data_IF_695682483279
#
_entry.id   IF_695682483279
#
_cell.length_a   1.000
_cell.length_b   1.000
_cell.length_c   1.000
_cell.angle_alpha   90.00
_cell.angle_beta   90.00
_cell.angle_gamma   90.00
#
_symmetry.space_group_name_H-M   'P 1'
#
loop_
_entity.id
_entity.type
_entity.pdbx_description
1 polymer ?
#
# COMPACT_ATOMS: atom_id res chain seq x y z
N UNK A 1 88.58 -20.39 -12.54
CA UNK A 1 87.22 -20.31 -13.27
C UNK A 1 85.85 -21.07 -12.81
N UNK A 2 86.49 -22.72 -12.26
CA UNK A 2 85.63 -23.49 -11.39
C UNK A 2 84.75 -22.49 -10.23
N UNK A 3 85.97 -22.16 -9.68
CA UNK A 3 85.07 -21.61 -8.09
C UNK A 3 84.08 -20.53 -8.42
N UNK A 4 84.48 -19.61 -9.63
CA UNK A 4 83.71 -18.63 -9.54
C UNK A 4 82.46 -19.35 -10.72
N UNK A 5 82.01 -20.20 -11.03
CA UNK A 5 81.10 -20.83 -11.85
C UNK A 5 80.40 -21.37 -10.38
N UNK A 6 80.33 -21.97 -9.68
CA UNK A 6 80.24 -22.68 -8.49
C UNK A 6 79.55 -21.35 -7.71
N UNK A 7 80.37 -20.32 -7.15
CA UNK A 7 79.32 -19.02 -6.63
C UNK A 7 78.33 -18.25 -7.18
N UNK A 8 78.99 -18.29 -8.33
CA UNK A 8 77.53 -18.08 -9.31
C UNK A 8 76.33 -18.86 -9.02
N UNK A 9 76.41 -20.05 -9.21
CA UNK A 9 75.26 -20.84 -9.11
C UNK A 9 74.34 -20.97 -8.06
N UNK A 10 75.36 -20.72 -6.95
CA UNK A 10 74.71 -20.88 -4.92
C UNK A 10 73.54 -19.60 -5.06
N UNK A 11 74.26 -18.51 -5.95
CA UNK A 11 73.51 -17.10 -5.76
C UNK A 11 72.29 -17.18 -6.44
N UNK A 12 72.54 -17.70 -7.85
CA UNK A 12 71.35 -17.72 -8.63
C UNK A 12 69.95 -19.07 -7.72
N UNK A 13 70.32 -19.47 -7.06
CA UNK A 13 69.26 -20.76 -6.19
C UNK A 13 68.74 -19.90 -5.46
N UNK A 14 70.09 -18.92 -4.29
CA UNK A 14 68.81 -18.02 -3.51
C UNK A 14 68.33 -17.24 -3.54
N UNK A 15 68.37 -16.55 -5.22
CA UNK A 15 67.51 -15.64 -5.97
C UNK A 15 66.40 -15.99 -6.15
N UNK A 16 66.16 -17.28 -6.69
CA UNK A 16 64.67 -18.22 -7.16
C UNK A 16 64.05 -18.53 -5.45
N UNK A 17 65.04 -18.72 -4.92
CA UNK A 17 64.09 -19.33 -3.71
C UNK A 17 63.09 -18.08 -3.28
N UNK A 18 63.89 -16.87 -2.78
CA UNK A 18 63.35 -15.59 -2.53
C UNK A 18 62.12 -15.20 -3.52
N UNK A 19 62.62 -15.40 -4.52
CA UNK A 19 61.96 -15.03 -5.66
C UNK A 19 60.46 -15.61 -5.98
N UNK A 20 60.64 -17.36 -5.41
CA UNK A 20 59.53 -17.96 -5.04
C UNK A 20 58.57 -17.84 -3.62
N UNK A 21 59.69 -17.46 -2.66
CA UNK A 21 59.14 -16.96 -1.50
C UNK A 21 57.93 -15.77 -1.28
N UNK A 22 58.47 -14.57 -2.14
CA UNK A 22 57.55 -13.55 -2.51
C UNK A 22 56.40 -13.87 -3.72
N UNK A 23 56.48 -14.75 -4.54
CA UNK A 23 55.58 -14.49 -5.25
C UNK A 23 54.53 -15.35 -4.45
N UNK A 24 54.94 -16.28 -3.68
CA UNK A 24 53.64 -17.30 -2.65
C UNK A 24 52.75 -16.25 -1.68
N UNK A 25 54.04 -15.73 -1.56
CA UNK A 25 53.06 -14.42 -0.12
C UNK A 25 51.96 -13.36 -0.72
N UNK A 26 52.74 -12.77 -2.46
CA UNK A 26 51.81 -12.43 -3.21
C UNK A 26 51.39 -12.99 -3.15
N UNK A 27 50.48 -14.14 -3.65
CA UNK A 27 49.21 -14.98 -4.04
C UNK A 27 48.62 -14.87 -3.00
N UNK A 28 49.17 -15.49 -1.97
CA UNK A 28 48.57 -15.84 -0.54
C UNK A 28 47.64 -14.26 -0.07
N UNK A 29 48.55 -13.23 -0.24
CA UNK A 29 47.60 -11.78 0.48
C UNK A 29 46.72 -11.53 -0.67
N UNK A 30 46.69 -12.07 -2.32
CA UNK A 30 45.80 -11.25 -2.68
C UNK A 30 44.77 -11.81 -2.59
N UNK A 31 45.12 -13.32 -2.59
CA UNK A 31 43.89 -14.00 -1.98
C UNK A 31 43.04 -14.08 -1.18
N UNK A 32 43.89 -13.30 0.05
CA UNK A 32 42.59 -13.07 1.21
C UNK A 32 41.96 -11.44 0.86
N UNK A 33 42.68 -10.69 0.07
CA UNK A 33 41.85 -9.37 -0.51
C UNK A 33 41.04 -9.90 -1.40
N UNK A 34 40.86 -10.49 -2.08
CA UNK A 34 39.63 -11.14 -2.90
C UNK A 34 38.39 -11.68 -1.93
N UNK A 35 38.73 -12.70 -0.89
CA UNK A 35 38.01 -13.10 -0.17
C UNK A 35 37.19 -12.10 0.53
N UNK A 36 38.02 -11.15 1.43
CA UNK A 36 37.63 -10.02 1.91
C UNK A 36 36.43 -9.50 1.19
N UNK A 37 36.98 -8.77 -0.21
CA UNK A 37 35.83 -7.74 -1.31
C UNK A 37 34.75 -8.93 -1.85
N UNK A 38 34.28 -10.33 -1.57
CA UNK A 38 33.11 -10.76 -2.19
C UNK A 38 32.78 -11.33 -0.95
N UNK A 39 32.49 -11.22 0.46
CA UNK A 39 32.12 -10.93 1.81
C UNK A 39 31.77 -9.32 2.07
N UNK A 40 32.20 -8.66 1.26
CA UNK A 40 31.84 -7.09 1.41
C UNK A 40 30.42 -6.92 0.48
N UNK A 41 31.05 -7.52 -0.57
CA UNK A 41 29.79 -7.36 -1.86
C UNK A 41 28.69 -8.44 -1.56
N UNK A 42 28.99 -9.85 -0.67
CA UNK A 42 27.52 -10.20 -0.32
C UNK A 42 26.39 -9.98 0.62
N UNK A 43 27.28 -8.85 1.58
CA UNK A 43 26.60 -8.56 2.72
C UNK A 43 25.84 -7.28 2.12
N UNK A 44 26.59 -6.59 1.25
CA UNK A 44 25.60 -5.45 0.33
C UNK A 44 25.02 -5.83 -0.56
N UNK A 45 24.80 -7.26 -1.03
CA UNK A 45 23.41 -8.00 -1.71
C UNK A 45 22.30 -8.16 -0.68
N UNK A 46 23.39 -8.76 0.22
CA UNK A 46 21.83 -9.23 0.70
C UNK A 46 20.91 -8.01 1.78
N UNK A 47 21.61 -7.25 2.14
CA UNK A 47 21.65 -5.85 2.97
C UNK A 47 20.44 -5.62 1.47
N UNK A 48 20.73 -5.14 0.03
CA UNK A 48 19.58 -4.76 -0.78
C UNK A 48 18.37 -5.47 -0.95
N UNK A 49 18.70 -7.25 -0.75
CA UNK A 49 17.37 -7.91 -0.95
C UNK A 49 16.42 -7.60 0.38
N UNK A 50 17.40 -7.34 1.18
CA UNK A 50 16.24 -7.48 2.47
C UNK A 50 15.31 -6.42 2.29
N UNK A 51 16.11 -4.61 1.84
CA UNK A 51 15.59 -4.15 1.84
C UNK A 51 14.47 -3.72 0.25
N UNK A 52 14.79 -4.61 -0.43
CA UNK A 52 13.61 -4.89 -1.63
C UNK A 52 12.66 -5.58 -1.35
N UNK A 53 12.62 -6.67 -0.36
CA UNK A 53 11.30 -7.62 0.70
C UNK A 53 10.88 -6.56 1.24
N UNK A 54 11.70 -5.87 1.94
CA UNK A 54 10.91 -4.92 3.03
C UNK A 54 9.94 -3.50 2.36
N UNK A 55 10.65 -3.36 1.17
CA UNK A 55 9.81 -2.29 0.26
C UNK A 55 8.79 -2.84 -0.73
N UNK A 56 8.61 -4.16 -1.00
CA UNK A 56 7.39 -4.97 -1.77
C UNK A 56 6.74 -5.34 -0.33
N UNK A 57 6.85 -5.15 0.63
CA UNK A 57 5.91 -5.53 2.31
C UNK A 57 4.91 -4.55 2.31
N UNK A 58 6.12 -3.31 2.34
CA UNK A 58 5.14 -2.34 2.60
C UNK A 58 4.53 -1.46 1.41
N UNK A 59 4.52 -1.75 0.14
CA UNK A 59 3.87 -1.73 -0.94
C UNK A 59 2.30 -2.62 -0.92
N UNK A 60 2.75 -3.56 0.00
CA UNK A 60 1.46 -4.45 -0.04
C UNK A 60 0.47 -4.05 0.99
N UNK A 61 1.00 -3.80 2.13
CA UNK A 61 0.21 -2.50 3.31
C UNK A 61 -0.36 -1.86 3.01
N UNK A 62 -0.01 -0.82 2.04
CA UNK A 62 -0.42 0.36 1.23
C UNK A 62 -1.32 0.34 0.23
N UNK A 63 -1.41 -1.05 -0.17
CA UNK A 63 -2.61 -1.64 -1.47
C UNK A 63 -3.67 -2.12 -0.06
N UNK A 64 -3.54 -3.09 0.49
CA UNK A 64 -4.33 -3.27 1.85
C UNK A 64 -5.22 -2.07 2.42
N UNK A 65 -4.36 -1.21 2.67
CA UNK A 65 -4.74 0.22 2.84
C UNK A 65 -5.63 0.87 2.35
N UNK A 66 -5.44 1.02 1.06
CA UNK A 66 -6.13 1.85 -0.09
C UNK A 66 -7.61 1.28 -0.42
N UNK A 67 -7.37 -0.13 -0.47
CA UNK A 67 -8.73 -1.06 -0.20
C UNK A 67 -9.69 -0.68 0.55
N UNK A 68 -9.11 -0.55 2.09
CA UNK A 68 -9.66 -0.19 3.61
C UNK A 68 -10.76 1.03 3.08
N UNK A 69 -9.57 1.74 2.74
CA UNK A 69 -10.43 3.57 2.26
C UNK A 69 -11.42 3.44 1.52
N UNK A 70 -10.91 2.93 0.32
CA UNK A 70 -11.98 2.96 -0.84
C UNK A 70 -13.44 1.83 0.04
N UNK A 71 -13.31 0.83 0.65
CA UNK A 71 -14.76 0.55 1.17
C UNK A 71 -15.27 1.10 2.11
N UNK A 72 -14.16 1.82 2.70
CA UNK A 72 -14.83 2.95 3.92
C UNK A 72 -15.52 4.22 3.04
N UNK A 73 -15.36 4.68 2.53
CA UNK A 73 -16.01 5.34 1.75
C UNK A 73 -16.67 5.24 0.90
N UNK A 74 -17.35 3.88 0.73
CA UNK A 74 -18.57 3.58 -0.05
C UNK A 74 -19.77 3.48 0.72
N UNK A 75 -18.80 2.79 2.03
CA UNK A 75 -19.82 2.66 3.45
C UNK A 75 -20.66 4.16 3.72
N UNK A 76 -19.62 5.02 3.72
CA UNK A 76 -20.21 6.44 4.04
C UNK A 76 -21.17 7.17 3.58
N UNK A 77 -20.54 7.20 2.14
CA UNK A 77 -21.49 7.40 1.15
C UNK A 77 -23.55 6.80 1.05
N UNK A 78 -22.97 5.16 1.28
CA UNK A 78 -24.12 4.51 1.36
C UNK A 78 -25.31 5.10 2.41
N UNK A 79 -24.45 5.47 3.97
CA UNK A 79 -24.47 5.73 4.98
C UNK A 79 -25.59 7.22 5.12
N UNK A 80 -24.68 8.39 4.69
CA UNK A 80 -25.04 10.00 4.06
C UNK A 80 -26.21 9.49 3.41
N UNK A 81 -26.70 8.65 1.99
CA UNK A 81 -27.83 7.94 1.33
C UNK A 81 -29.07 7.89 1.95
N UNK A 82 -28.53 6.72 3.30
CA UNK A 82 -29.81 6.33 3.76
C UNK A 82 -29.99 7.06 4.83
N UNK A 83 -29.17 8.21 5.41
CA UNK A 83 -29.83 9.37 6.38
C UNK A 83 -30.51 10.76 5.87
N UNK A 84 -30.08 10.76 4.51
CA UNK A 84 -30.35 11.93 4.28
C UNK A 84 -31.94 11.85 3.60
N UNK A 85 -32.47 10.42 3.10
CA UNK A 85 -33.33 9.67 2.92
C UNK A 85 -34.46 9.90 4.10
N UNK A 86 -33.83 9.19 5.06
CA UNK A 86 -34.69 8.89 6.34
C UNK A 86 -35.12 10.47 7.10
N UNK A 87 -34.10 11.10 7.30
CA UNK A 87 -34.58 11.98 7.89
C UNK A 87 -35.93 13.18 7.02
N UNK A 88 -35.59 13.08 5.81
CA UNK A 88 -36.32 13.88 4.78
C UNK A 88 -38.13 13.11 4.89
N UNK A 89 -38.08 12.12 5.16
CA UNK A 89 -38.86 11.03 5.08
C UNK A 89 -39.66 11.02 6.48
N UNK A 90 -39.23 10.94 7.75
CA UNK A 90 -39.57 10.97 8.66
C UNK A 90 -39.89 12.91 9.12
N UNK A 91 -39.63 13.98 8.45
CA UNK A 91 -40.07 14.93 8.78
C UNK A 91 -41.42 15.55 7.69
N UNK A 92 -41.57 14.60 6.67
CA UNK A 92 -42.22 14.77 5.49
C UNK A 92 -43.24 14.35 6.08
N UNK A 93 -43.22 13.11 6.71
CA UNK A 93 -44.65 12.02 7.73
C UNK A 93 -44.92 12.82 8.89
N UNK A 94 -44.38 13.41 9.35
CA UNK A 94 -44.98 14.44 10.91
C UNK A 94 -45.38 15.68 10.34
N UNK A 95 -45.42 16.09 9.08
CA UNK A 95 -45.97 17.64 8.58
C UNK A 95 -47.16 16.91 7.80
N UNK A 96 -47.43 15.66 7.01
CA UNK A 96 -48.76 15.07 6.38
C UNK A 96 -49.55 14.98 7.78
N UNK A 97 -49.06 14.52 8.51
CA UNK A 97 -49.77 13.84 9.65
C UNK A 97 -50.41 15.18 10.19
N UNK A 98 -50.52 16.67 10.11
CA UNK A 98 -50.99 17.86 10.73
C UNK A 98 -51.61 18.17 9.47
N UNK A 99 -51.95 17.51 8.59
CA UNK A 99 -52.72 18.04 7.50
C UNK A 99 -52.40 19.11 6.86
N UNK A 100 -50.59 19.56 6.15
CA UNK A 100 -50.98 20.44 5.41
C UNK A 100 -50.91 20.14 3.82
N UNK A 101 -51.58 21.04 3.64
CA UNK A 101 -51.37 21.16 1.51
C UNK A 101 -50.06 20.98 0.87
N UNK A 102 -50.02 19.81 -0.09
CA UNK A 102 -49.11 19.87 -0.99
C UNK A 102 -48.12 20.78 -1.53
N UNK A 103 -48.80 22.05 -1.70
CA UNK A 103 -48.35 23.67 -2.06
C UNK A 103 -46.93 23.56 -0.72
N UNK A 104 -47.56 23.74 0.31
CA UNK A 104 -46.11 23.84 1.28
C UNK A 104 -45.44 22.88 1.58
N UNK A 105 -45.43 21.36 1.58
CA UNK A 105 -44.30 20.98 1.13
C UNK A 105 -43.47 21.04 0.33
N UNK A 106 -43.79 21.48 -1.10
CA UNK A 106 -42.21 21.75 -2.05
C UNK A 106 -41.88 23.10 -1.22
N UNK A 107 -42.24 24.09 -1.04
CA UNK A 107 -41.58 25.18 -0.91
C UNK A 107 -40.50 24.90 0.49
N UNK A 108 -41.16 24.36 1.51
CA UNK A 108 -40.65 23.83 2.83
C UNK A 108 -39.30 22.85 2.76
N UNK A 109 -39.48 21.88 1.77
CA UNK A 109 -38.29 20.92 1.63
C UNK A 109 -37.95 20.61 0.71
N UNK A 110 -38.22 21.81 -0.23
CA UNK A 110 -37.18 21.37 -1.95
C UNK A 110 -37.60 20.29 -2.85
N UNK A 111 -38.81 19.65 -2.45
CA UNK A 111 -39.28 18.65 -2.72
C UNK A 111 -39.56 18.85 -4.54
N UNK A 112 -39.38 18.03 -5.44
CA UNK A 112 -39.70 17.87 -6.66
C UNK A 112 -41.14 17.98 -7.11
N UNK A 113 -41.80 18.48 -7.77
CA UNK A 113 -43.31 18.02 -8.23
C UNK A 113 -43.96 16.89 -7.97
N UNK A 114 -43.03 16.15 -8.68
CA UNK A 114 -43.22 14.24 -8.66
C UNK A 114 -43.54 13.83 -7.72
N UNK A 115 -42.51 13.87 -6.48
CA UNK A 115 -42.25 13.49 -5.24
C UNK A 115 -43.68 13.69 -4.55
N UNK A 116 -44.07 15.09 -4.25
CA UNK A 116 -45.01 15.96 -3.58
C UNK A 116 -46.46 14.98 -4.12
N UNK A 117 -46.80 14.77 -5.12
CA UNK A 117 -47.84 14.29 -5.78
C UNK A 117 -47.86 12.73 -5.30
N UNK A 118 -46.90 12.02 -5.67
CA UNK A 118 -46.57 10.35 -5.28
C UNK A 118 -46.78 10.57 -3.87
N UNK A 119 -45.96 11.26 -2.87
CA UNK A 119 -46.63 10.75 -1.09
C UNK A 119 -48.37 11.42 -0.88
N UNK A 120 -48.76 12.47 -1.83
CA UNK A 120 -50.56 12.90 -1.48
C UNK A 120 -51.12 11.44 -2.07
N UNK A 121 -50.66 11.07 -3.21
CA UNK A 121 -51.76 9.67 -3.38
C UNK A 121 -50.98 8.43 -2.52
N UNK A 122 -50.44 8.03 -2.12
CA UNK A 122 -49.99 7.18 -0.91
C UNK A 122 -50.92 7.11 0.26
N UNK A 123 -50.62 9.11 1.11
CA UNK A 123 -51.68 9.12 1.83
C UNK A 123 -52.83 9.12 1.84
N UNK A 124 -53.46 9.54 0.40
CA UNK A 124 -54.95 9.40 0.35
C UNK A 124 -55.53 7.73 -0.08
N UNK A 125 -54.43 7.20 -0.63
CA UNK A 125 -54.70 5.45 0.17
C UNK A 125 -54.87 4.98 1.45
N UNK A 126 -54.11 5.73 2.34
CA UNK A 126 -54.14 5.16 3.70
C UNK A 126 -55.12 5.94 4.28
N UNK A 127 -55.38 6.87 4.14
CA UNK A 127 -56.46 7.71 4.66
C UNK A 127 -58.37 6.72 3.67
N UNK A 128 -58.48 6.65 2.85
CA UNK A 128 -59.36 5.72 2.29
C UNK A 128 -59.39 4.07 2.73
N UNK A 129 -58.29 3.64 2.94
CA UNK A 129 -58.53 2.61 4.24
C UNK A 129 -58.50 2.65 5.54
N UNK A 130 -58.59 3.18 5.91
CA UNK A 130 -59.13 3.74 7.74
C UNK A 130 -60.53 3.88 7.71
N UNK A 131 -61.22 4.11 6.75
CA UNK A 131 -62.52 4.75 6.89
C UNK A 131 -63.39 3.48 6.76
N UNK A 132 -62.93 2.29 6.65
CA UNK A 132 -63.94 1.13 6.36
C UNK A 132 -63.43 -0.10 7.01
N UNK A 133 -63.35 0.60 8.60
CA UNK A 133 -63.35 -0.32 9.35
C UNK A 133 -63.67 0.27 10.94
#
# INVERSE_FOLDING_TARGET
MAMLTEMVAAVAVVVSIVACGIAGYCYYQARCWMLQAESERRALQGDMRALAAAASGVGERIRELEQRIYSLSRRQEQQELNESGSHSYQQARKLAQRGADAEQLIDIYGLTRGEAELLSMLHRMEKEGAETH
#
